data_IF_751071712989
#
_entry.id   IF_751071712989
#
_cell.length_a   1.000
_cell.length_b   1.000
_cell.length_c   1.000
_cell.angle_alpha   90.00
_cell.angle_beta   90.00
_cell.angle_gamma   90.00
#
_symmetry.space_group_name_H-M   'P 1'
#
loop_
_entity.id
_entity.type
_entity.pdbx_description
1 polymer ?
#
# COMPACT_ATOMS: atom_id res chain seq x y z
N UNK A 1 -16.05 25.60 -0.01
CA UNK A 1 -14.90 24.98 -1.04
C UNK A 1 -13.60 24.04 -0.56
N UNK A 2 -13.63 23.12 -0.79
CA UNK A 2 -12.56 21.93 -0.46
C UNK A 2 -11.47 21.51 -1.69
N UNK A 3 -10.48 22.23 -1.45
CA UNK A 3 -9.84 21.45 -2.50
C UNK A 3 -9.12 19.62 -2.38
N UNK A 4 -8.92 18.97 -3.65
CA UNK A 4 -8.70 17.69 -3.15
C UNK A 4 -7.97 17.65 -4.10
N UNK A 5 -7.29 16.14 -4.22
CA UNK A 5 -6.01 15.69 -5.04
C UNK A 5 -6.01 14.17 -5.42
N UNK A 6 -6.41 14.05 -6.61
CA UNK A 6 -6.66 12.93 -6.92
C UNK A 6 -5.37 11.57 -7.28
N UNK A 7 -4.60 10.63 -6.57
CA UNK A 7 -3.73 9.86 -6.53
C UNK A 7 -4.19 8.38 -6.63
N UNK A 8 -3.46 7.73 -7.74
CA UNK A 8 -3.26 6.20 -7.28
C UNK A 8 -1.87 5.58 -7.32
N UNK A 9 -1.88 4.35 -6.13
CA UNK A 9 -0.62 4.22 -5.98
C UNK A 9 -0.65 2.17 -6.50
N UNK A 10 0.00 2.30 -8.14
CA UNK A 10 -0.27 0.85 -8.81
C UNK A 10 -1.71 0.30 -8.46
N UNK A 11 -2.79 0.90 -9.04
CA UNK A 11 -4.46 1.06 -9.33
C UNK A 11 -5.02 1.71 -7.78
N UNK A 12 -4.61 1.48 -7.25
CA UNK A 12 -5.21 2.04 -5.68
C UNK A 12 -5.27 3.21 -5.38
N UNK A 13 -6.65 3.87 -5.77
CA UNK A 13 -6.60 4.95 -5.57
C UNK A 13 -7.48 5.84 -4.57
N UNK A 14 -6.85 7.16 -4.40
CA UNK A 14 -6.95 7.94 -3.41
C UNK A 14 -7.23 9.51 -3.20
N UNK A 15 -8.58 10.09 -2.53
CA UNK A 15 -8.62 11.07 -2.84
C UNK A 15 -7.66 11.66 -1.30
N UNK A 16 -6.70 13.02 -1.57
CA UNK A 16 -6.03 13.60 -0.83
C UNK A 16 -6.45 14.96 -0.54
N UNK A 17 -6.79 15.47 0.90
CA UNK A 17 -6.85 16.81 1.46
C UNK A 17 -5.83 17.30 2.61
N UNK A 18 -5.26 18.45 2.11
CA UNK A 18 -4.61 19.13 2.86
C UNK A 18 -5.49 19.99 3.53
N UNK A 19 -5.25 19.61 5.02
CA UNK A 19 -5.95 20.28 6.45
C UNK A 19 -5.16 20.94 7.01
N UNK A 20 -3.84 21.40 6.25
CA UNK A 20 -3.13 22.32 7.66
C UNK A 20 -3.53 23.75 7.73
N UNK A 21 -4.03 24.53 6.50
CA UNK A 21 -4.53 25.70 6.59
C UNK A 21 -6.30 25.67 7.45
N UNK A 22 -7.01 24.87 7.27
CA UNK A 22 -8.16 24.41 7.24
C UNK A 22 -8.51 22.78 7.44
N UNK A 23 -8.88 22.39 8.45
CA UNK A 23 -9.75 21.38 8.55
C UNK A 23 -11.28 21.20 8.57
N UNK A 24 -12.02 20.79 7.21
CA UNK A 24 -12.97 20.63 7.08
C UNK A 24 -13.97 20.01 7.87
N UNK A 25 -13.13 19.38 8.94
CA UNK A 25 -14.25 18.08 9.91
C UNK A 25 -15.47 17.18 9.32
N UNK A 26 -14.61 16.69 8.24
CA UNK A 26 -15.16 15.73 7.30
C UNK A 26 -16.10 14.41 8.34
N UNK A 27 -17.33 14.36 8.46
CA UNK A 27 -17.84 12.94 8.58
C UNK A 27 -17.65 11.34 8.55
N UNK A 28 -17.69 10.42 8.57
CA UNK A 28 -17.88 9.35 7.90
C UNK A 28 -18.69 9.58 7.21
N UNK A 29 -19.65 9.58 6.67
CA UNK A 29 -20.87 9.95 5.54
C UNK A 29 -20.48 10.77 4.95
N UNK A 30 -19.99 12.04 4.98
CA UNK A 30 -18.97 12.50 4.11
C UNK A 30 -18.25 12.21 3.27
N UNK A 31 -17.05 11.41 4.54
CA UNK A 31 -15.90 10.58 3.42
C UNK A 31 -16.69 9.77 2.48
N UNK A 32 -17.32 8.81 2.84
CA UNK A 32 -18.06 7.64 2.39
C UNK A 32 -19.23 8.32 1.26
N UNK A 33 -19.48 9.54 0.71
CA UNK A 33 -20.01 10.37 -0.48
C UNK A 33 -19.02 10.94 -1.11
N UNK A 34 -17.64 11.39 -0.79
CA UNK A 34 -16.63 11.89 -1.68
C UNK A 34 -15.79 10.81 -2.34
N UNK A 35 -15.96 9.14 -0.98
CA UNK A 35 -15.14 8.02 -1.63
C UNK A 35 -16.36 7.11 -3.09
N UNK A 36 -17.32 7.39 -2.81
CA UNK A 36 -18.64 6.93 -3.86
C UNK A 36 -18.36 7.18 -5.35
N UNK A 37 -18.42 6.23 -6.10
CA UNK A 37 -17.84 6.21 -7.38
C UNK A 37 -18.74 6.74 -8.63
N UNK A 38 -19.84 6.45 -8.22
CA UNK A 38 -21.10 7.26 -9.03
C UNK A 38 -21.59 8.22 -8.47
N UNK A 39 -21.51 9.18 -7.28
CA UNK A 39 -22.20 10.34 -6.86
C UNK A 39 -21.20 11.52 -6.48
N UNK A 40 -19.54 10.51 -5.92
CA UNK A 40 -18.44 11.93 -5.48
C UNK A 40 -17.30 11.40 -6.15
N UNK A 41 -16.68 12.04 -5.93
CA UNK A 41 -14.63 11.47 -6.60
C UNK A 41 -15.00 10.33 -7.34
N UNK A 42 -14.95 9.35 -5.87
CA UNK A 42 -14.93 7.83 -6.16
C UNK A 42 -13.25 7.98 -5.77
N UNK A 43 -13.29 6.93 -4.90
CA UNK A 43 -12.03 6.32 -4.56
C UNK A 43 -11.97 4.97 -3.64
N UNK A 44 -10.98 4.66 -3.20
CA UNK A 44 -10.87 3.61 -2.27
C UNK A 44 -10.64 3.76 -1.02
N UNK A 45 -9.91 5.07 -0.86
CA UNK A 45 -10.23 5.67 0.68
C UNK A 45 -9.70 7.44 0.14
N UNK A 46 -9.99 7.56 1.47
CA UNK A 46 -9.64 9.39 1.81
C UNK A 46 -8.45 9.42 2.66
N UNK A 47 -7.57 10.49 2.45
CA UNK A 47 -6.41 11.22 3.12
C UNK A 47 -6.59 12.10 3.58
N UNK A 48 -6.00 12.86 4.52
CA UNK A 48 -5.52 13.98 5.35
C UNK A 48 -4.31 13.93 5.69
N UNK A 49 -3.74 15.22 4.91
CA UNK A 49 -2.61 15.62 4.98
C UNK A 49 -2.57 17.24 5.84
N UNK A 50 -2.13 17.15 7.43
CA UNK A 50 -2.26 17.97 8.74
C UNK A 50 -0.54 18.39 8.94
N UNK A 51 -0.59 19.22 9.94
CA UNK A 51 0.60 20.16 10.68
C UNK A 51 0.93 18.48 11.47
N UNK A 52 2.43 18.36 11.34
CA UNK A 52 2.75 17.71 12.34
C UNK A 52 3.46 18.15 13.57
N UNK A 53 3.66 17.29 14.84
CA UNK A 53 4.72 17.76 15.92
C UNK A 53 6.08 17.91 15.22
N UNK A 54 6.93 18.39 15.93
CA UNK A 54 8.30 18.67 15.74
C UNK A 54 9.31 17.33 15.68
N UNK A 55 10.08 17.01 14.63
CA UNK A 55 10.61 16.09 13.92
C UNK A 55 10.15 15.40 13.10
N UNK A 56 8.77 15.85 12.54
CA UNK A 56 7.72 15.20 11.29
C UNK A 56 7.77 15.99 10.40
N UNK A 57 7.10 15.89 9.35
CA UNK A 57 7.04 16.50 8.51
C UNK A 57 5.45 17.24 8.15
N UNK A 58 4.84 16.16 8.39
CA UNK A 58 3.29 15.99 8.59
C UNK A 58 2.85 14.86 9.38
N UNK A 59 1.30 15.05 9.47
CA UNK A 59 0.75 13.73 9.98
C UNK A 59 -0.64 13.25 9.28
N UNK A 60 -0.39 12.09 8.85
CA UNK A 60 -1.34 11.32 8.06
C UNK A 60 -2.72 10.91 8.89
N UNK A 61 -3.82 11.28 8.17
CA UNK A 61 -4.88 10.12 8.77
C UNK A 61 -5.52 9.70 7.32
N UNK A 62 -5.88 7.81 7.80
CA UNK A 62 -6.52 7.54 6.59
C UNK A 62 -8.06 6.89 6.69
N UNK A 63 -8.93 6.88 5.76
CA UNK A 63 -10.55 6.71 6.04
C UNK A 63 -10.56 5.76 4.58
N UNK A 64 -11.07 4.33 4.59
CA UNK A 64 -11.66 3.63 3.84
C UNK A 64 -12.62 4.46 2.99
N UNK A 65 -13.23 3.67 2.53
CA UNK A 65 -14.21 4.15 1.24
C UNK A 65 -15.68 4.78 2.03
N UNK A 66 -15.66 3.45 3.36
CA UNK A 66 -16.82 3.77 4.11
C UNK A 66 -16.46 4.85 4.57
N UNK A 67 -15.86 5.35 5.05
CA UNK A 67 -15.68 6.40 5.89
C UNK A 67 -14.80 6.42 7.32
N UNK A 68 -15.02 4.98 7.91
CA UNK A 68 -14.22 4.79 8.64
C UNK A 68 -12.33 4.96 9.10
N UNK A 69 -11.82 4.86 9.76
CA UNK A 69 -10.55 4.98 9.93
C UNK A 69 -9.78 4.02 10.16
N UNK A 70 -8.48 3.88 9.18
CA UNK A 70 -8.05 2.47 8.92
C UNK A 70 -6.19 2.99 9.21
N UNK A 71 -5.76 2.36 9.28
CA UNK A 71 -4.15 1.46 9.38
C UNK A 71 -3.69 2.49 8.15
N UNK A 72 -2.17 2.63 8.01
CA UNK A 72 -1.53 3.22 6.77
C UNK A 72 -2.09 2.14 5.62
N UNK A 73 -2.37 2.32 4.64
CA UNK A 73 -1.95 1.34 3.71
C UNK A 73 -0.88 1.53 2.80
N UNK A 74 0.23 0.52 2.01
CA UNK A 74 1.33 0.46 1.55
C UNK A 74 1.19 1.52 0.59
N UNK A 75 0.22 1.66 -0.55
CA UNK A 75 -0.14 2.08 -1.37
C UNK A 75 -0.50 3.40 -1.18
N UNK A 76 -1.41 4.10 -0.25
CA UNK A 76 -1.65 5.26 0.13
C UNK A 76 -0.46 6.25 0.92
N UNK A 77 0.42 5.21 1.52
CA UNK A 77 1.36 5.68 2.39
C UNK A 77 2.62 6.41 1.15
N UNK A 78 2.36 5.73 -0.18
CA UNK A 78 3.63 6.22 -1.42
C UNK A 78 2.48 7.34 -2.05
N UNK A 79 1.45 7.59 -2.20
CA UNK A 79 0.80 8.39 -2.50
C UNK A 79 0.85 10.04 -1.60
N UNK A 80 0.78 9.38 -0.34
CA UNK A 80 0.64 10.73 0.76
C UNK A 80 1.96 11.33 0.30
N UNK A 81 3.15 10.46 0.79
CA UNK A 81 4.56 11.06 0.57
C UNK A 81 4.56 11.39 -0.86
N UNK A 82 4.15 11.54 -2.07
CA UNK A 82 4.34 12.04 -3.07
C UNK A 82 3.84 13.44 -3.02
N UNK A 83 2.64 13.14 -2.43
CA UNK A 83 1.41 14.65 -2.53
C UNK A 83 2.45 15.36 -1.86
N UNK A 84 3.20 15.20 -0.56
CA UNK A 84 3.49 15.83 0.29
C UNK A 84 5.14 16.45 -0.31
N UNK A 85 5.90 16.01 -0.93
CA UNK A 85 6.80 16.01 -1.90
C UNK A 85 6.37 17.52 -2.99
N UNK A 86 5.16 17.30 -3.18
CA UNK A 86 4.17 18.16 -3.97
C UNK A 86 3.92 19.38 -3.85
N UNK A 87 4.17 19.58 -2.58
CA UNK A 87 3.60 20.67 -1.69
C UNK A 87 5.37 21.03 -1.36
N UNK A 88 6.21 20.95 -1.62
CA UNK A 88 7.69 21.21 -1.28
C UNK A 88 7.80 21.25 0.22
N UNK A 89 7.40 19.72 0.65
CA UNK A 89 8.10 19.15 1.80
C UNK A 89 9.29 18.02 1.60
N UNK A 90 9.87 18.12 2.91
CA UNK A 90 11.13 16.70 2.86
C UNK A 90 12.09 17.42 2.75
N UNK A 91 13.26 16.40 3.09
CA UNK A 91 14.53 17.22 2.94
C UNK A 91 15.60 16.18 1.78
N UNK A 92 16.21 17.06 1.41
CA UNK A 92 17.29 16.43 0.22
C UNK A 92 18.15 15.70 0.64
N UNK A 93 18.61 14.24 0.53
CA UNK A 93 19.85 13.89 0.79
C UNK A 93 20.19 12.79 -0.58
N UNK A 94 21.13 13.50 -0.94
CA UNK A 94 21.83 13.22 -2.21
C UNK A 94 20.61 13.65 -3.29
N UNK A 95 20.31 12.41 -4.19
CA UNK A 95 19.67 12.57 -5.35
C UNK A 95 18.01 12.56 -4.87
N UNK A 96 17.85 12.24 -3.51
CA UNK A 96 16.09 11.72 -3.00
C UNK A 96 15.80 12.84 -2.19
N UNK A 97 14.67 12.54 -1.90
CA UNK A 97 13.56 13.80 -1.22
C UNK A 97 13.29 12.94 -0.13
N UNK A 98 13.89 12.94 1.21
CA UNK A 98 13.32 11.79 2.22
C UNK A 98 12.03 12.94 2.79
N UNK A 99 11.25 12.16 3.82
CA UNK A 99 10.09 12.80 4.15
C UNK A 99 9.84 11.70 5.22
N UNK A 100 10.07 11.93 6.81
CA UNK A 100 9.31 11.32 7.76
C UNK A 100 7.77 11.88 8.18
N UNK A 101 6.47 11.07 8.43
CA UNK A 101 5.30 11.37 8.85
C UNK A 101 4.96 10.94 9.70
N UNK A 102 3.84 10.85 10.47
CA UNK A 102 2.74 10.30 11.59
C UNK A 102 1.87 9.84 10.91
N UNK A 103 1.24 8.57 10.76
CA UNK A 103 -0.03 7.54 10.55
C UNK A 103 -0.57 7.20 12.08
N UNK A 104 -2.01 6.94 11.76
CA UNK A 104 -2.13 6.47 13.21
C UNK A 104 -1.86 4.66 13.92
N UNK A 105 -1.04 4.47 12.96
CA UNK A 105 -0.17 3.65 13.57
C UNK A 105 1.12 3.48 13.80
N UNK A 106 1.54 4.96 13.72
CA UNK A 106 3.14 5.37 14.22
C UNK A 106 3.75 5.85 13.18
N UNK A 107 4.94 6.29 13.09
CA UNK A 107 5.84 7.03 12.45
C UNK A 107 6.47 6.48 11.19
N UNK A 108 6.32 6.85 9.94
CA UNK A 108 6.75 6.45 8.89
C UNK A 108 7.83 6.87 8.03
N UNK A 109 8.54 6.37 7.12
CA UNK A 109 9.63 7.51 6.35
C UNK A 109 9.37 6.63 4.89
N UNK A 110 9.52 7.95 4.27
CA UNK A 110 9.38 7.51 2.64
C UNK A 110 10.42 8.54 1.66
N UNK A 111 11.23 8.02 0.81
CA UNK A 111 11.88 8.71 -0.20
C UNK A 111 11.19 8.52 -1.37
N UNK A 112 11.26 9.57 -2.49
CA UNK A 112 11.07 9.89 -3.81
C UNK A 112 12.21 9.74 -4.17
N UNK A 113 12.16 8.84 -4.93
CA UNK A 113 13.25 8.30 -5.80
C UNK A 113 13.53 8.89 -7.04
N UNK A 114 11.88 8.96 -8.06
CA UNK A 114 12.07 9.88 -9.17
C UNK A 114 10.43 10.77 -9.50
N UNK A 115 10.53 11.67 -9.60
CA UNK A 115 9.16 12.01 -10.41
C UNK A 115 9.06 12.92 -11.57
N UNK A 116 8.19 12.41 -12.25
CA UNK A 116 8.23 13.19 -13.82
C UNK A 116 6.98 13.91 -13.70
N UNK A 117 7.43 15.09 -14.03
CA UNK A 117 6.03 16.30 -14.20
C UNK A 117 5.49 16.22 -15.52
N UNK A 118 5.78 15.90 -16.63
CA UNK A 118 5.18 15.13 -17.92
C UNK A 118 3.76 14.00 -18.04
N UNK A 119 4.52 13.11 -17.65
CA UNK A 119 3.75 11.82 -16.92
C UNK A 119 2.85 11.76 -15.82
N UNK A 120 3.27 12.61 -15.19
CA UNK A 120 2.77 12.59 -13.29
C UNK A 120 2.50 11.39 -12.85
N UNK A 121 3.98 10.95 -13.02
CA UNK A 121 4.27 9.41 -12.50
C UNK A 121 5.32 9.79 -11.79
N UNK A 122 5.12 8.70 -10.51
CA UNK A 122 6.51 8.69 -9.65
C UNK A 122 7.11 7.50 -8.72
N UNK A 123 8.35 7.12 -8.34
CA UNK A 123 8.19 6.38 -7.65
C UNK A 123 8.66 6.31 -6.62
N UNK A 124 8.12 6.15 -5.29
CA UNK A 124 8.06 6.22 -4.26
C UNK A 124 8.60 5.06 -3.58
N UNK A 125 9.47 5.03 -2.29
CA UNK A 125 10.34 4.25 -1.58
C UNK A 125 9.35 4.26 -0.33
N UNK A 126 8.94 3.33 0.64
CA UNK A 126 7.87 3.32 1.80
C UNK A 126 9.03 2.33 2.89
N UNK A 127 9.00 2.94 3.78
CA UNK A 127 9.74 1.89 4.85
C UNK A 127 8.56 1.23 5.27
N UNK A 128 8.49 -0.04 5.64
CA UNK A 128 7.39 -1.18 6.00
C UNK A 128 8.21 -1.71 7.12
N UNK A 129 7.38 -2.47 8.54
CA UNK A 129 7.29 -3.03 9.41
C UNK A 129 8.29 -3.95 9.44
N UNK A 130 9.22 -4.40 10.87
CA UNK A 130 10.26 -5.69 10.30
C UNK A 130 9.31 -6.80 10.90
N UNK A 131 9.75 -8.18 10.31
CA UNK A 131 8.83 -9.21 10.34
C UNK A 131 10.15 -10.23 11.04
N UNK A 132 9.08 -10.61 12.03
CA UNK A 132 9.83 -11.81 12.81
C UNK A 132 10.09 -13.16 11.72
N UNK A 133 10.87 -13.40 11.86
CA UNK A 133 11.47 -14.56 11.18
C UNK A 133 10.63 -16.05 11.13
N UNK A 134 10.70 -15.82 13.11
CA UNK A 134 9.81 -16.83 13.59
C UNK A 134 7.86 -16.92 13.30
N UNK A 135 7.49 -16.19 12.67
CA UNK A 135 6.47 -16.05 11.85
C UNK A 135 6.21 -16.65 10.45
N UNK A 136 7.18 -17.10 10.21
CA UNK A 136 7.03 -18.14 8.70
C UNK A 136 7.04 -19.34 8.65
N UNK A 137 5.99 -19.31 8.58
CA UNK A 137 5.29 -21.26 8.91
C UNK A 137 4.70 -21.38 7.43
N UNK A 138 5.01 -23.01 7.16
CA UNK A 138 4.29 -24.27 5.94
C UNK A 138 3.17 -24.23 6.40
N UNK A 139 1.86 -23.78 5.86
CA UNK A 139 0.85 -24.37 5.77
C UNK A 139 0.63 -24.64 4.56
N UNK A 140 -0.27 -26.08 4.47
CA UNK A 140 -0.73 -26.41 2.93
C UNK A 140 0.71 -26.54 2.47
N UNK A 141 0.38 -26.20 0.93
CA UNK A 141 1.56 -25.76 -0.41
C UNK A 141 1.92 -24.61 -0.18
N UNK A 142 1.51 -23.54 0.49
CA UNK A 142 2.13 -22.04 0.66
C UNK A 142 2.66 -21.78 1.81
N UNK A 143 3.12 -20.94 2.24
CA UNK A 143 3.59 -20.28 3.45
C UNK A 143 2.97 -19.22 4.31
N UNK A 144 2.62 -19.01 5.67
CA UNK A 144 2.05 -18.01 5.93
C UNK A 144 3.15 -17.18 6.46
N UNK A 145 3.09 -15.53 6.81
CA UNK A 145 3.68 -14.74 7.40
C UNK A 145 2.96 -13.19 7.45
N UNK A 146 3.15 -12.92 8.49
CA UNK A 146 2.55 -11.68 8.64
C UNK A 146 3.88 -10.45 8.92
N UNK A 147 3.03 -9.68 7.52
CA UNK A 147 3.82 -8.21 7.09
C UNK A 147 2.81 -6.88 7.69
N UNK A 148 2.43 -7.14 8.48
CA UNK A 148 1.42 -6.37 9.17
C UNK A 148 -0.12 -6.90 9.52
N UNK A 149 -0.15 -7.61 8.35
CA UNK A 149 -1.46 -8.36 8.42
C UNK A 149 -1.31 -9.41 7.49
N UNK A 150 -1.58 -10.67 7.71
CA UNK A 150 -1.56 -11.80 7.88
C UNK A 150 -1.73 -12.20 5.97
N UNK A 151 -0.31 -12.90 5.41
CA UNK A 151 -0.78 -13.07 4.23
C UNK A 151 -0.44 -14.63 4.23
N UNK A 152 -1.20 -15.37 2.87
CA UNK A 152 -0.46 -16.75 2.82
C UNK A 152 -0.20 -17.09 1.38
N UNK A 153 1.17 -17.04 1.38
CA UNK A 153 1.86 -16.82 0.04
C UNK A 153 2.04 -18.62 -1.12
N UNK A 154 1.49 -18.78 -1.50
CA UNK A 154 1.29 -19.91 -2.74
C UNK A 154 1.82 -19.74 -3.80
N UNK A 155 3.16 -20.92 -4.12
CA UNK A 155 3.18 -20.63 -5.42
C UNK A 155 2.29 -21.83 -6.72
N UNK A 156 1.87 -21.31 -7.79
CA UNK A 156 1.52 -22.05 -8.89
C UNK A 156 1.62 -21.87 -10.42
N UNK A 157 1.01 -22.89 -11.07
CA UNK A 157 1.75 -22.52 -12.51
C UNK A 157 0.19 -21.98 -13.37
N UNK A 158 0.89 -21.38 -14.13
CA UNK A 158 -0.54 -20.43 -15.51
C UNK A 158 -0.87 -19.27 -14.43
N UNK A 159 -0.15 -18.85 -13.58
CA UNK A 159 -0.67 -17.94 -12.43
C UNK A 159 -1.67 -16.29 -13.33
N UNK A 160 -1.41 -16.36 -15.02
CA UNK A 160 -2.03 -15.49 -16.06
C UNK A 160 -3.80 -16.38 -16.02
N UNK A 161 -3.99 -17.25 -15.60
CA UNK A 161 -5.19 -17.91 -15.84
C UNK A 161 -6.11 -18.75 -14.71
N UNK A 162 -5.08 -18.66 -13.32
CA UNK A 162 -5.27 -19.00 -12.29
C UNK A 162 -6.84 -18.41 -11.79
N UNK A 163 -7.62 -19.50 -11.31
CA UNK A 163 -8.49 -18.85 -10.60
C UNK A 163 -8.11 -18.03 -9.08
N UNK A 164 -8.05 -16.94 -9.23
CA UNK A 164 -7.47 -15.98 -7.90
C UNK A 164 -8.79 -16.36 -6.77
N UNK A 165 -10.02 -15.59 -7.79
CA UNK A 165 -11.39 -15.33 -6.81
C UNK A 165 -11.95 -16.59 -6.50
N UNK A 166 -12.06 -17.75 -6.68
CA UNK A 166 -12.25 -19.07 -6.38
C UNK A 166 -11.09 -19.50 -5.36
N UNK A 167 -10.49 -19.49 -5.23
CA UNK A 167 -9.29 -20.14 -4.77
C UNK A 167 -8.94 -19.41 -3.72
N UNK A 168 -8.54 -17.92 -3.87
CA UNK A 168 -8.30 -17.23 -2.92
C UNK A 168 -9.71 -17.17 -1.83
N UNK A 169 -10.95 -17.24 -2.02
CA UNK A 169 -11.82 -17.01 -0.98
C UNK A 169 -12.15 -18.71 0.02
N UNK A 170 -11.52 -19.39 -1.12
CA UNK A 170 -11.40 -20.78 -0.32
C UNK A 170 -10.44 -20.98 0.42
N UNK A 171 -9.25 -20.63 0.59
CA UNK A 171 -8.08 -21.04 1.26
C UNK A 171 -8.34 -19.47 2.30
N UNK A 172 -8.69 -18.01 2.08
CA UNK A 172 -8.64 -17.29 3.18
C UNK A 172 -10.27 -17.21 4.03
N UNK A 173 -10.63 -18.15 4.29
CA UNK A 173 -11.62 -19.16 5.47
C UNK A 173 -11.41 -20.48 5.54
N UNK A 174 -10.07 -21.35 5.02
CA UNK A 174 -9.10 -22.29 5.93
C UNK A 174 -9.40 -22.59 7.40
N UNK A 175 -9.07 -23.44 7.94
CA UNK A 175 -9.18 -23.55 9.53
C UNK A 175 -7.62 -23.19 9.61
N UNK A 176 -7.06 -23.80 9.07
CA UNK A 176 -5.65 -23.04 9.42
C UNK A 176 -5.12 -22.16 9.08
N UNK A 177 -5.67 -20.87 8.88
CA UNK A 177 -5.67 -19.64 8.71
C UNK A 177 -5.84 -18.90 9.61
N UNK A 178 -6.45 -19.45 10.79
CA UNK A 178 -7.39 -18.87 11.73
C UNK A 178 -8.09 -17.89 11.37
N UNK A 179 -8.79 -17.58 12.78
CA UNK A 179 -10.47 -17.42 13.02
C UNK A 179 -10.34 -16.08 11.88
N UNK A 180 -9.58 -14.93 11.86
CA UNK A 180 -9.98 -13.74 11.34
C UNK A 180 -9.37 -13.80 9.74
N UNK A 181 -8.78 -14.75 9.36
CA UNK A 181 -8.03 -15.89 7.78
C UNK A 181 -7.49 -14.92 7.58
N UNK A 182 -6.74 -14.76 6.36
CA UNK A 182 -6.15 -14.25 5.81
C UNK A 182 -5.83 -13.45 4.26
N UNK A 183 -5.13 -12.66 3.27
CA UNK A 183 -4.90 -12.09 2.29
C UNK A 183 -4.03 -13.63 1.34
N UNK A 184 -4.55 -13.59 -0.13
CA UNK A 184 -3.93 -15.22 -0.12
C UNK A 184 -3.01 -14.55 -1.68
N UNK A 185 -2.13 -14.73 -1.44
CA UNK A 185 -0.98 -14.05 -2.70
C UNK A 185 -0.84 -15.28 -3.50
N UNK A 186 -0.65 -14.89 -4.74
CA UNK A 186 -0.49 -16.61 -5.52
C UNK A 186 0.54 -16.38 -6.62
N UNK A 187 1.58 -16.61 -6.65
CA UNK A 187 2.93 -16.10 -7.50
C UNK A 187 3.50 -17.16 -7.99
N UNK A 188 3.89 -16.93 -9.49
CA UNK A 188 4.97 -17.57 -10.54
C UNK A 188 5.96 -16.73 -10.30
N UNK A 189 7.23 -17.50 -10.04
CA UNK A 189 8.59 -16.85 -10.94
C UNK A 189 8.54 -17.04 -12.39
N UNK A 190 8.93 -16.10 -13.12
CA UNK A 190 9.03 -16.24 -14.67
C UNK A 190 10.30 -16.52 -15.45
N UNK A 191 10.36 -16.65 -16.45
CA UNK A 191 11.93 -17.12 -17.00
C UNK A 191 13.18 -15.52 -16.81
N UNK A 192 12.38 -14.49 -16.65
CA UNK A 192 13.45 -13.21 -16.46
C UNK A 192 13.70 -13.06 -15.05
N UNK A 193 13.07 -14.21 -14.23
CA UNK A 193 13.35 -13.41 -12.40
C UNK A 193 12.90 -12.89 -12.18
N UNK A 194 11.70 -12.53 -12.49
CA UNK A 194 10.77 -11.58 -11.79
C UNK A 194 9.59 -12.19 -11.45
N UNK A 195 8.77 -11.82 -10.40
CA UNK A 195 7.70 -12.62 -9.46
C UNK A 195 6.56 -12.18 -9.97
N UNK A 196 5.37 -12.62 -10.21
CA UNK A 196 4.12 -12.33 -10.59
C UNK A 196 3.78 -12.43 -10.03
N UNK A 197 2.74 -11.51 -9.07
CA UNK A 197 1.66 -11.43 -7.86
C UNK A 197 0.44 -11.65 -8.52
N UNK A 198 -0.44 -11.96 -7.39
CA UNK A 198 -2.01 -11.60 -7.80
C UNK A 198 -2.49 -11.75 -6.51
N UNK A 199 -2.83 -11.09 -5.96
CA UNK A 199 -3.77 -11.12 -4.08
C UNK A 199 -5.32 -11.24 -4.31
N UNK A 200 -5.76 -12.00 -3.36
CA UNK A 200 -6.85 -12.01 -3.20
C UNK A 200 -7.23 -11.44 -1.74
N UNK A 201 -8.17 -10.32 -1.49
CA UNK A 201 -7.52 -9.60 -0.29
C UNK A 201 -9.06 -9.74 0.45
N UNK A 202 -8.20 -9.40 2.08
CA UNK A 202 -9.13 -9.47 3.31
C UNK A 202 -10.11 -8.48 3.33
N UNK A 203 -10.97 -8.63 3.56
CA UNK A 203 -12.13 -7.32 3.83
C UNK A 203 -12.24 -6.35 2.08
N UNK A 204 -12.05 -6.85 0.77
CA UNK A 204 -12.14 -6.23 0.05
C UNK A 204 -12.91 -7.68 -0.75
N UNK A 205 -12.54 -9.02 -0.37
CA UNK A 205 -13.25 -10.28 -0.88
C UNK A 205 -13.26 -10.45 -2.17
N UNK A 206 -12.16 -10.16 -2.94
CA UNK A 206 -11.82 -9.99 -4.48
C UNK A 206 -10.03 -10.36 -4.61
N UNK A 207 -9.97 -10.06 -5.96
CA UNK A 207 -8.46 -9.66 -6.29
C UNK A 207 -8.30 -8.49 -6.33
N UNK A 208 -7.50 -7.80 -5.84
CA UNK A 208 -7.08 -6.50 -5.42
C UNK A 208 -5.73 -6.28 -7.12
N UNK A 209 -5.73 -4.87 -7.29
CA UNK A 209 -4.62 -4.71 -8.35
C UNK A 209 -3.13 -5.09 -7.47
N UNK A 210 -3.19 -4.62 -6.11
CA UNK A 210 -1.89 -4.83 -5.67
C UNK A 210 -2.05 -4.29 -4.45
N UNK A 211 -1.48 -5.31 -3.47
CA UNK A 211 -1.47 -5.10 -1.84
C UNK A 211 0.12 -4.55 -1.36
N UNK A 212 0.52 -3.87 -1.33
CA UNK A 212 1.44 -3.24 -0.18
C UNK A 212 2.62 -4.40 0.45
N UNK A 213 1.33 -4.97 1.24
CA UNK A 213 1.98 -5.67 2.55
C UNK A 213 1.62 -7.49 2.15
N UNK A 214 1.07 -7.52 0.87
CA UNK A 214 1.39 -8.83 0.06
C UNK A 214 2.68 -8.62 -1.24
N UNK A 215 3.11 -7.90 -1.89
CA UNK A 215 4.06 -7.60 -2.19
C UNK A 215 5.43 -8.23 -1.32
N UNK A 216 5.45 -7.28 -0.26
CA UNK A 216 6.48 -7.50 0.89
C UNK A 216 6.56 -8.96 1.05
N UNK A 217 5.24 -9.49 1.78
CA UNK A 217 5.12 -11.26 1.75
C UNK A 217 6.06 -12.00 1.22
N UNK A 218 5.10 -11.46 -0.60
CA UNK A 218 5.52 -12.76 -1.14
C UNK A 218 7.18 -12.22 -1.56
N UNK A 219 8.08 -11.32 -1.12
CA UNK A 219 9.48 -11.26 -1.79
C UNK A 219 10.27 -12.10 -0.71
N UNK A 220 10.11 -11.50 0.86
CA UNK A 220 10.10 -12.87 1.95
C UNK A 220 10.39 -13.83 1.98
N UNK A 221 8.94 -14.79 1.32
CA UNK A 221 8.77 -15.51 0.98
C UNK A 221 9.46 -16.32 0.09
N UNK A 222 9.85 -16.24 -0.94
CA UNK A 222 10.58 -16.17 -1.81
C UNK A 222 12.07 -15.85 -2.35
N UNK A 223 12.23 -15.09 -1.50
CA UNK A 223 13.58 -14.54 -1.23
C UNK A 223 13.84 -13.91 -2.89
N UNK A 224 12.56 -13.79 -3.69
CA UNK A 224 12.56 -12.68 -5.23
C UNK A 224 11.97 -11.35 -4.80
N UNK A 225 12.92 -10.14 -5.59
CA UNK A 225 12.51 -8.93 -4.96
C UNK A 225 11.76 -7.87 -6.10
N UNK A 226 11.90 -8.38 -7.11
CA UNK A 226 11.58 -7.36 -8.46
C UNK A 226 10.21 -8.45 -8.85
N UNK A 227 9.66 -7.68 -8.29
CA UNK A 227 7.84 -8.30 -8.00
C UNK A 227 6.87 -7.57 -9.16
N UNK A 228 6.04 -8.61 -10.04
CA UNK A 228 5.01 -7.45 -10.79
C UNK A 228 3.64 -7.81 -10.15
N UNK A 229 2.80 -7.14 -9.75
CA UNK A 229 1.26 -7.31 -9.40
C UNK A 229 0.76 -6.96 -10.66
N UNK A 230 -0.32 -6.68 -11.33
CA UNK A 230 -1.76 -6.24 -11.84
C UNK A 230 -1.32 -4.42 -11.91
N UNK A 231 -1.11 -3.88 -10.69
CA UNK A 231 -1.40 -2.41 -11.03
C UNK A 231 0.09 -1.84 -10.87
N UNK A 232 1.34 -3.03 -11.29
CA UNK A 232 2.88 -2.19 -11.96
C UNK A 232 3.99 -3.03 -10.86
N UNK A 233 5.21 -2.75 -11.17
CA UNK A 233 6.50 -3.35 -11.06
C UNK A 233 6.61 -3.09 -9.44
N UNK A 234 7.46 -3.55 -8.85
CA UNK A 234 8.10 -2.93 -7.87
C UNK A 234 8.76 -3.70 -6.87
N UNK A 235 9.39 -3.14 -6.16
CA UNK A 235 11.26 -3.88 -5.48
C UNK A 235 10.92 -3.95 -3.80
N UNK A 236 11.11 -4.91 -3.49
CA UNK A 236 11.25 -5.00 -2.11
C UNK A 236 12.69 -4.97 -1.40
N UNK A 237 13.44 -4.60 -0.84
CA UNK A 237 14.68 -4.08 -0.19
C UNK A 237 14.16 -5.03 1.29
N UNK A 238 15.28 -5.75 1.87
CA UNK A 238 15.33 -5.54 3.37
C UNK A 238 16.85 -6.39 3.69
N UNK A 239 17.19 -5.99 5.08
CA UNK A 239 18.57 -7.03 5.49
C UNK A 239 17.40 -8.18 6.37
N UNK A 240 18.51 -9.58 6.17
CA UNK A 240 17.97 -10.40 6.87
C UNK A 240 19.18 -11.35 8.13
N UNK A 241 18.50 -10.98 9.44
CA UNK A 241 19.42 -11.21 10.71
C UNK A 241 18.47 -12.90 10.79
N UNK A 242 19.44 -13.18 11.72
CA UNK A 242 18.96 -14.28 12.56
C UNK A 242 17.31 -14.58 12.85
N UNK A 243 17.27 -13.63 13.75
CA UNK A 243 15.78 -13.29 13.99
C UNK A 243 14.52 -12.78 13.33
N UNK A 244 14.81 -11.81 12.47
CA UNK A 244 14.00 -11.14 11.86
C UNK A 244 14.00 -10.63 10.79
N UNK A 245 13.72 -9.72 9.67
CA UNK A 245 13.79 -9.54 8.04
C UNK A 245 13.94 -7.69 9.02
N UNK A 246 14.28 -6.99 9.09
CA UNK A 246 15.09 -5.49 8.99
C UNK A 246 14.81 -4.71 7.80
N UNK A 247 14.85 -3.14 8.14
CA UNK A 247 15.19 -1.67 6.58
C UNK A 247 14.32 -2.43 5.62
N UNK A 248 13.38 -3.15 6.26
CA UNK A 248 12.35 -3.35 4.78
C UNK A 248 11.28 -2.38 3.70
N UNK A 249 11.55 -2.16 3.12
CA UNK A 249 11.38 -1.08 1.64
C UNK A 249 10.68 -1.06 0.60
N UNK A 250 9.16 -0.42 0.57
CA UNK A 250 8.60 -1.49 -0.47
C UNK A 250 8.49 0.12 -1.42
N UNK A 251 9.08 -0.67 -2.35
CA UNK A 251 9.13 0.97 -3.85
C UNK A 251 8.32 0.41 -4.58
N UNK A 252 7.66 1.10 -5.34
CA UNK A 252 6.66 1.40 -6.21
C UNK A 252 6.10 2.38 -6.67
N UNK A 253 5.54 2.28 -7.69
CA UNK A 253 4.75 3.23 -8.50
C UNK A 253 3.18 3.99 -7.96
N UNK A 254 3.44 5.25 -8.54
CA UNK A 254 2.71 5.94 -7.89
C UNK A 254 2.32 7.14 -8.99
N UNK A 255 0.86 7.13 -9.41
CA UNK A 255 0.61 8.67 -10.00
C UNK A 255 -0.38 9.48 -9.53
N UNK A 256 -0.32 10.90 -10.02
CA UNK A 256 -1.00 12.11 -9.63
C UNK A 256 -1.92 12.25 -10.63
N UNK A 257 -3.09 12.10 -10.37
CA UNK A 257 -4.24 11.97 -11.70
C UNK A 257 -4.44 13.39 -12.11
N UNK A 258 -5.32 14.07 -10.97
CA UNK A 258 -5.77 15.52 -11.30
C UNK A 258 -6.45 16.13 -9.35
N UNK A 259 -6.74 17.12 -9.34
CA UNK A 259 -7.04 18.11 -8.87
C UNK A 259 -8.68 18.62 -8.73
N UNK A 260 -9.27 18.65 -7.84
CA UNK A 260 -10.44 19.24 -8.54
C UNK A 260 -11.14 20.01 -6.24
N UNK A 261 -12.57 20.72 -6.80
CA UNK A 261 -13.23 21.42 -5.81
C UNK A 261 -14.40 20.84 -5.72
N UNK A 262 -14.68 20.54 -3.94
CA UNK A 262 -15.55 19.53 -3.39
C UNK A 262 -16.39 21.40 -2.75
N UNK A 263 -17.55 21.08 -2.80
CA UNK A 263 -18.86 22.51 -2.68
C UNK A 263 -19.06 21.87 -1.30
#
# INVERSE_FOLDING_TARGET
MMEFYKFDGAGNDFVIVDIRERDPKMTAESIAHICHRRRGVGADGLMTLGIAPEGYDFVMRYYNSDGLPADLCGNGGRCIALFAYLLGMGRRVGEEMHLCFLADDGPHEAAILHWDSESRQGTVRLGMRDVQRSGLRQVLQGKLLNTGVPHYVQQVSDLKRFDVVGEGRRLRHHPDMGSEGVNVDFVELMPDGTLHVRTYERGVEDETWACGTGVTACAIVTGIRHIRARGGDFEVAYTTTPDRYTDIQLIGPVSYNFKGTLN
#
